data_IF_782270537503
#
_entry.id   IF_782270537503
#
_cell.length_a   1.000
_cell.length_b   1.000
_cell.length_c   1.000
_cell.angle_alpha   90.00
_cell.angle_beta   90.00
_cell.angle_gamma   90.00
#
_symmetry.space_group_name_H-M   'P 1'
#
loop_
_entity.id
_entity.type
_entity.pdbx_description
1 polymer ?
#
# COMPACT_ATOMS: atom_id res chain seq x y z
N UNK A 1 25.86 16.18 -30.98
CA UNK A 1 25.37 17.19 -30.68
C UNK A 1 26.14 17.95 -29.37
N UNK A 2 26.21 19.16 -29.64
CA UNK A 2 27.12 19.54 -28.07
C UNK A 2 25.93 19.83 -27.42
N UNK A 3 26.03 18.91 -26.10
CA UNK A 3 25.35 18.97 -24.97
C UNK A 3 25.40 20.33 -23.80
N UNK A 4 27.07 20.48 -23.49
CA UNK A 4 27.61 21.46 -22.61
C UNK A 4 28.75 21.98 -23.82
N UNK A 5 28.43 23.12 -23.31
CA UNK A 5 30.03 24.15 -23.76
C UNK A 5 30.56 25.16 -22.92
N UNK A 6 30.82 24.71 -21.93
CA UNK A 6 31.54 26.12 -20.85
C UNK A 6 33.17 26.20 -21.42
N UNK A 7 33.75 27.34 -20.34
CA UNK A 7 35.15 27.64 -20.52
C UNK A 7 35.86 26.33 -19.99
N UNK A 8 36.73 25.76 -20.41
CA UNK A 8 37.44 24.88 -20.54
C UNK A 8 37.26 23.11 -20.58
N UNK A 9 35.66 23.43 -21.08
CA UNK A 9 34.82 21.92 -20.65
C UNK A 9 33.98 21.91 -21.46
N UNK A 10 33.59 20.48 -22.37
CA UNK A 10 32.81 20.16 -23.37
C UNK A 10 31.91 18.96 -23.72
N UNK A 11 30.97 18.94 -23.20
CA UNK A 11 30.28 17.18 -23.21
C UNK A 11 29.24 17.01 -24.80
N UNK A 12 30.13 16.15 -25.34
CA UNK A 12 29.34 15.93 -27.21
C UNK A 12 28.80 14.68 -26.80
N UNK A 13 27.52 14.32 -27.52
CA UNK A 13 26.74 13.48 -27.60
C UNK A 13 27.07 13.22 -29.09
N UNK A 14 27.80 11.65 -28.94
CA UNK A 14 27.70 11.20 -30.63
C UNK A 14 27.46 9.74 -30.95
N UNK A 15 26.12 10.15 -31.64
CA UNK A 15 25.60 8.62 -31.59
C UNK A 15 25.18 7.50 -29.89
N UNK A 16 25.87 6.73 -29.88
CA UNK A 16 25.57 6.10 -28.32
C UNK A 16 26.93 6.67 -27.42
N UNK A 17 27.93 7.00 -28.18
CA UNK A 17 29.36 7.22 -27.45
C UNK A 17 28.86 8.96 -26.45
N UNK A 18 29.40 9.00 -25.24
CA UNK A 18 29.42 10.44 -24.86
C UNK A 18 30.77 10.89 -23.98
N UNK A 19 31.18 11.67 -25.29
CA UNK A 19 32.34 12.11 -25.15
C UNK A 19 32.49 13.55 -24.19
N UNK A 20 33.47 13.38 -23.18
CA UNK A 20 33.75 14.49 -22.44
C UNK A 20 35.43 14.76 -22.58
N UNK A 21 35.26 16.44 -23.12
CA UNK A 21 36.71 17.00 -23.86
C UNK A 21 36.90 18.26 -22.44
N UNK A 22 37.81 18.03 -21.67
CA UNK A 22 38.33 19.10 -20.52
C UNK A 22 39.90 19.67 -20.62
N UNK A 23 40.17 20.84 -20.50
CA UNK A 23 41.30 21.38 -21.14
C UNK A 23 41.21 22.94 -19.99
N UNK A 24 42.75 23.27 -19.32
CA UNK A 24 42.85 24.72 -18.79
C UNK A 24 42.07 25.66 -19.11
N UNK A 25 41.90 26.18 -18.35
CA UNK A 25 41.81 26.41 -16.96
C UNK A 25 40.66 25.36 -16.17
N UNK A 26 40.12 24.65 -16.67
CA UNK A 26 39.03 23.73 -15.76
C UNK A 26 39.86 22.17 -15.57
N UNK A 27 40.71 21.94 -16.03
CA UNK A 27 41.26 20.86 -15.65
C UNK A 27 43.06 21.31 -16.02
N UNK A 28 43.39 20.53 -15.08
CA UNK A 28 45.45 20.79 -15.26
C UNK A 28 45.60 20.62 -16.88
N UNK A 29 45.25 19.43 -17.37
CA UNK A 29 45.99 19.19 -18.64
C UNK A 29 44.57 19.16 -19.73
N UNK A 30 44.71 18.63 -21.14
CA UNK A 30 43.69 18.22 -21.81
C UNK A 30 43.38 17.07 -21.97
N UNK A 31 42.15 16.36 -21.28
CA UNK A 31 41.74 15.31 -21.24
C UNK A 31 40.48 14.97 -22.23
N UNK A 32 40.13 13.68 -22.74
CA UNK A 32 39.19 13.28 -23.39
C UNK A 32 38.72 12.00 -22.95
N UNK A 33 37.86 11.93 -22.18
CA UNK A 33 36.89 10.48 -22.20
C UNK A 33 36.02 10.01 -22.94
N UNK A 34 35.52 9.03 -23.82
CA UNK A 34 35.09 8.58 -24.40
C UNK A 34 34.39 7.55 -23.76
N UNK A 35 33.03 7.27 -23.63
CA UNK A 35 32.29 6.03 -22.98
C UNK A 35 31.08 5.59 -23.89
N UNK A 36 31.25 4.46 -23.74
CA UNK A 36 29.74 3.95 -24.95
C UNK A 36 29.33 2.58 -23.90
N UNK A 37 28.25 3.27 -23.93
CA UNK A 37 26.71 2.46 -22.72
C UNK A 37 27.10 0.81 -23.89
N UNK A 38 27.50 -0.14 -22.80
CA UNK A 38 27.44 -1.35 -23.59
C UNK A 38 26.09 -2.39 -23.26
N UNK A 39 25.24 -1.93 -22.26
CA UNK A 39 24.23 -2.56 -21.46
C UNK A 39 22.76 -2.19 -22.67
N UNK A 40 22.06 -2.71 -23.42
CA UNK A 40 20.58 -2.41 -23.55
C UNK A 40 19.80 -3.42 -22.66
N UNK A 41 19.16 -3.12 -21.87
CA UNK A 41 17.90 -4.29 -21.04
C UNK A 41 16.54 -4.14 -21.64
N UNK A 42 15.76 -4.80 -22.26
CA UNK A 42 14.56 -4.98 -21.89
C UNK A 42 14.07 -5.11 -20.50
N UNK A 43 12.53 -4.72 -20.76
CA UNK A 43 11.67 -4.58 -18.95
C UNK A 43 12.09 -6.55 -18.99
N UNK A 44 11.57 -7.53 -20.25
CA UNK A 44 12.06 -8.43 -19.66
C UNK A 44 12.71 -9.50 -19.15
N UNK A 45 14.20 -8.68 -19.41
CA UNK A 45 15.35 -9.64 -19.04
C UNK A 45 15.17 -9.18 -17.57
N UNK A 46 14.18 -8.30 -16.70
CA UNK A 46 13.87 -8.26 -15.61
C UNK A 46 13.32 -9.34 -14.80
N UNK A 47 13.81 -9.78 -13.44
CA UNK A 47 12.47 -10.22 -12.90
C UNK A 47 11.61 -9.94 -12.09
N UNK A 48 10.34 -9.84 -12.90
CA UNK A 48 8.70 -8.56 -12.70
C UNK A 48 8.10 -9.90 -12.66
N UNK A 49 7.12 -10.06 -11.66
CA UNK A 49 6.27 -10.56 -11.10
C UNK A 49 4.93 -10.42 -12.15
N UNK A 50 4.07 -11.51 -12.44
CA UNK A 50 3.21 -11.03 -13.41
C UNK A 50 1.92 -9.92 -12.84
N UNK A 51 1.98 -9.65 -11.59
CA UNK A 51 1.29 -8.73 -10.57
C UNK A 51 1.63 -7.60 -11.21
N UNK A 52 3.12 -6.98 -11.32
CA UNK A 52 3.82 -6.13 -11.15
C UNK A 52 3.95 -5.82 -12.93
N UNK A 53 3.98 -6.46 -13.79
CA UNK A 53 4.08 -6.52 -14.92
C UNK A 53 2.29 -5.58 -15.29
N UNK A 54 0.95 -6.50 -14.80
CA UNK A 54 -0.23 -6.01 -14.98
C UNK A 54 -0.05 -4.99 -14.47
N UNK A 55 0.63 -4.20 -13.70
CA UNK A 55 0.44 -3.21 -12.63
C UNK A 55 1.10 -1.92 -13.43
N UNK A 56 1.62 -2.13 -14.19
CA UNK A 56 3.03 -1.49 -15.00
C UNK A 56 2.09 -1.17 -16.61
N UNK A 57 1.30 -2.04 -16.85
CA UNK A 57 0.69 -1.94 -18.33
C UNK A 57 -0.87 -1.19 -17.66
N UNK A 58 -1.58 -1.80 -16.65
CA UNK A 58 -2.52 -1.25 -16.41
C UNK A 58 -2.93 -0.04 -16.04
N UNK A 59 -2.19 0.46 -14.91
CA UNK A 59 -2.58 1.33 -13.60
C UNK A 59 -1.69 1.71 -13.55
N UNK A 60 -0.14 1.84 -13.85
CA UNK A 60 0.92 2.53 -13.24
C UNK A 60 1.48 3.90 -13.96
N UNK A 61 0.70 5.43 -13.20
CA UNK A 61 0.69 6.38 -14.65
C UNK A 61 2.18 7.30 -13.83
N UNK A 62 2.32 6.69 -12.20
CA UNK A 62 2.96 7.85 -11.09
C UNK A 62 3.87 6.86 -10.85
N UNK A 63 5.13 6.80 -11.79
CA UNK A 63 6.12 5.35 -11.48
C UNK A 63 7.53 6.36 -10.75
N UNK A 64 7.69 6.18 -9.79
CA UNK A 64 9.27 6.38 -9.31
C UNK A 64 10.18 5.52 -9.01
N UNK A 65 11.06 5.47 -10.17
CA UNK A 65 12.02 4.39 -10.02
C UNK A 65 13.37 5.19 -9.03
N UNK A 66 13.53 4.30 -8.40
CA UNK A 66 14.63 4.42 -6.97
C UNK A 66 15.84 3.76 -6.92
N UNK A 67 17.17 4.26 -5.99
CA UNK A 67 18.29 3.39 -5.85
C UNK A 67 19.76 4.19 -6.01
N UNK A 68 20.44 3.82 -5.65
CA UNK A 68 22.00 4.20 -5.41
C UNK A 68 22.22 4.79 -6.65
N UNK A 69 23.82 5.34 -7.08
CA UNK A 69 24.15 6.16 -8.54
C UNK A 69 25.04 4.47 -8.80
N UNK A 70 24.55 4.32 -10.32
CA UNK A 70 24.79 2.83 -10.73
C UNK A 70 24.37 2.05 -10.38
N UNK A 71 22.86 1.46 -9.83
CA UNK A 71 22.35 0.86 -9.63
C UNK A 71 21.24 0.07 -10.35
N UNK A 72 21.55 0.93 -11.79
CA UNK A 72 20.79 0.59 -13.09
C UNK A 72 19.29 1.15 -13.36
N UNK A 73 18.79 2.04 -12.98
CA UNK A 73 17.46 3.19 -12.71
C UNK A 73 17.93 3.45 -14.22
N UNK A 74 18.89 3.99 -14.95
CA UNK A 74 18.35 4.79 -15.90
C UNK A 74 18.14 3.51 -17.38
N UNK A 75 18.67 2.23 -16.90
CA UNK A 75 18.58 1.55 -17.51
C UNK A 75 17.28 0.74 -17.78
N UNK A 76 16.45 0.85 -16.80
CA UNK A 76 15.00 -0.11 -15.90
C UNK A 76 14.13 1.21 -16.75
N UNK A 77 14.42 2.74 -16.59
CA UNK A 77 13.83 4.07 -17.64
C UNK A 77 13.74 3.37 -18.96
N UNK A 78 14.57 3.22 -19.11
CA UNK A 78 14.73 3.39 -20.87
C UNK A 78 14.26 1.34 -21.16
N UNK A 79 14.31 0.86 -20.42
CA UNK A 79 12.96 -0.28 -20.54
C UNK A 79 11.88 0.19 -20.37
N UNK A 80 11.43 0.49 -19.66
CA UNK A 80 10.12 1.16 -19.71
C UNK A 80 9.70 2.17 -20.66
N UNK A 81 10.44 3.23 -21.13
CA UNK A 81 10.11 3.74 -22.07
C UNK A 81 9.58 3.34 -23.52
N UNK A 82 10.82 2.08 -23.52
CA UNK A 82 11.03 1.33 -24.93
C UNK A 82 9.60 0.04 -24.86
N UNK A 83 9.10 -0.45 -23.35
CA UNK A 83 8.14 -1.51 -23.46
C UNK A 83 6.69 -0.54 -23.48
N UNK A 84 6.40 0.59 -22.98
CA UNK A 84 5.58 1.52 -23.30
C UNK A 84 5.21 2.35 -24.78
N UNK A 85 6.41 2.34 -25.14
CA UNK A 85 6.16 2.70 -26.80
C UNK A 85 5.93 1.27 -27.71
N UNK A 86 5.90 0.51 -27.88
CA UNK A 86 6.17 -1.33 -27.97
C UNK A 86 4.31 -1.45 -27.91
N UNK A 87 3.77 -0.38 -26.99
CA UNK A 87 2.35 -0.88 -26.87
C UNK A 87 1.33 0.47 -27.21
N UNK A 88 2.28 0.84 -28.66
CA UNK A 88 1.82 2.13 -29.46
C UNK A 88 1.45 3.03 -28.49
N UNK A 89 2.01 3.50 -26.91
CA UNK A 89 1.92 4.64 -26.60
C UNK A 89 3.29 5.80 -26.81
N UNK A 90 2.49 7.10 -26.83
CA UNK A 90 3.00 8.39 -27.30
C UNK A 90 4.13 8.49 -25.87
N UNK A 91 5.62 8.25 -26.26
CA UNK A 91 6.55 8.23 -24.88
C UNK A 91 7.14 9.75 -25.81
N UNK A 92 7.73 9.98 -24.31
CA UNK A 92 9.15 11.38 -24.40
C UNK A 92 9.82 11.28 -23.04
N UNK A 93 11.27 11.61 -23.29
CA UNK A 93 11.85 11.59 -22.10
C UNK A 93 12.44 13.55 -21.87
N UNK A 94 12.82 13.63 -20.52
CA UNK A 94 13.10 14.17 -20.07
C UNK A 94 14.19 14.53 -19.47
N UNK A 95 15.70 14.91 -19.98
CA UNK A 95 16.89 14.60 -19.53
C UNK A 95 18.05 15.67 -20.11
N UNK A 96 18.85 15.44 -18.78
CA UNK A 96 19.76 17.02 -19.37
C UNK A 96 21.25 15.94 -18.67
N UNK A 97 22.21 15.51 -19.15
CA UNK A 97 22.05 14.90 -20.41
C UNK A 97 21.33 14.06 -21.06
N UNK A 98 20.96 14.02 -22.63
CA UNK A 98 20.54 13.17 -23.38
C UNK A 98 21.20 11.54 -23.31
N UNK A 99 21.00 10.87 -22.46
CA UNK A 99 21.68 9.42 -21.99
C UNK A 99 20.90 8.01 -21.88
N UNK A 100 19.93 8.51 -21.78
CA UNK A 100 18.43 7.09 -21.84
C UNK A 100 18.78 6.70 -22.90
N UNK A 101 18.53 5.26 -23.21
CA UNK A 101 18.67 4.70 -24.41
C UNK A 101 17.38 4.13 -24.97
N UNK A 102 16.58 4.44 -25.75
CA UNK A 102 15.36 4.58 -26.18
C UNK A 102 15.49 4.39 -27.42
N UNK A 103 14.14 3.53 -28.09
CA UNK A 103 14.03 3.57 -29.22
C UNK A 103 14.04 4.80 -30.15
N UNK A 104 14.16 4.53 -31.60
CA UNK A 104 13.96 5.88 -32.52
C UNK A 104 12.63 6.20 -32.50
N UNK A 105 11.19 6.09 -32.44
CA UNK A 105 10.21 6.26 -31.78
C UNK A 105 10.21 7.15 -30.70
N UNK A 106 10.79 7.11 -29.73
CA UNK A 106 11.07 8.15 -28.66
C UNK A 106 11.71 9.42 -28.91
N UNK A 107 10.84 10.78 -28.37
CA UNK A 107 11.63 11.76 -28.70
C UNK A 107 11.81 11.89 -27.08
N UNK A 108 13.27 12.22 -27.03
CA UNK A 108 14.10 13.03 -26.37
C UNK A 108 14.37 14.44 -26.21
N UNK A 109 13.62 14.77 -25.32
CA UNK A 109 13.41 16.77 -24.76
C UNK A 109 14.80 16.81 -23.62
N UNK A 110 15.45 17.85 -23.62
CA UNK A 110 16.50 18.21 -22.78
C UNK A 110 15.70 19.94 -22.08
N UNK A 111 16.64 20.43 -21.51
CA UNK A 111 16.20 21.53 -21.14
C UNK A 111 15.85 23.10 -22.10
N UNK A 112 14.59 23.32 -22.43
CA UNK A 112 14.56 24.66 -23.22
C UNK A 112 14.94 25.89 -22.12
N UNK A 113 15.79 26.64 -22.84
CA UNK A 113 16.13 27.49 -22.44
C UNK A 113 16.82 27.58 -21.34
N UNK A 114 17.80 26.40 -20.69
CA UNK A 114 18.26 26.28 -19.32
C UNK A 114 17.40 25.84 -18.16
N UNK A 115 15.92 25.53 -18.35
CA UNK A 115 14.85 25.05 -17.59
C UNK A 115 13.76 23.83 -18.00
N UNK A 116 13.71 22.67 -17.10
CA UNK A 116 12.72 21.75 -17.60
C UNK A 116 11.26 22.48 -17.64
N UNK A 117 10.89 23.32 -16.24
CA UNK A 117 9.86 24.03 -16.10
C UNK A 117 9.49 24.46 -17.95
N UNK A 118 10.14 25.49 -18.40
CA UNK A 118 9.62 25.63 -19.73
C UNK A 118 9.53 24.53 -20.37
N UNK A 119 10.49 23.75 -20.49
CA UNK A 119 10.26 22.41 -21.18
C UNK A 119 8.93 21.08 -21.14
N UNK A 120 8.15 21.81 -19.75
CA UNK A 120 7.33 21.15 -19.03
C UNK A 120 5.69 21.73 -19.64
N UNK A 121 6.07 23.13 -20.24
CA UNK A 121 4.72 23.14 -20.31
C UNK A 121 4.83 23.47 -21.79
N UNK A 122 5.74 23.10 -23.06
CA UNK A 122 5.27 22.46 -24.12
C UNK A 122 5.32 21.01 -23.97
N UNK A 123 4.95 20.29 -23.07
CA UNK A 123 4.83 18.74 -22.88
C UNK A 123 3.51 18.56 -22.64
N UNK A 124 3.53 19.88 -22.01
CA UNK A 124 1.09 19.90 -21.70
C UNK A 124 0.57 20.43 -23.03
N UNK A 125 1.19 21.29 -23.97
CA UNK A 125 0.74 21.30 -25.25
C UNK A 125 0.77 19.41 -26.19
N UNK A 126 1.73 19.11 -26.09
CA UNK A 126 2.12 17.85 -26.95
C UNK A 126 1.07 16.81 -26.59
N UNK A 127 1.22 16.63 -24.56
CA UNK A 127 0.54 15.43 -23.92
C UNK A 127 0.69 14.53 -24.55
N UNK A 128 1.87 13.82 -24.17
CA UNK A 128 2.32 12.60 -24.32
C UNK A 128 1.76 11.37 -23.34
N UNK A 129 1.60 10.51 -23.60
CA UNK A 129 0.78 9.22 -23.00
C UNK A 129 1.60 9.56 -21.62
N UNK A 130 3.11 9.01 -21.71
CA UNK A 130 4.53 8.56 -20.77
C UNK A 130 5.27 10.03 -21.25
N UNK A 131 6.06 10.36 -20.05
CA UNK A 131 7.12 11.04 -20.11
C UNK A 131 7.89 10.37 -18.93
N UNK A 132 8.85 10.52 -19.36
CA UNK A 132 10.94 9.71 -18.61
C UNK A 132 11.19 11.11 -18.19
N UNK A 133 11.31 11.14 -16.54
CA UNK A 133 12.17 12.47 -16.29
C UNK A 133 13.59 11.42 -15.38
N UNK A 134 14.40 11.63 -16.25
CA UNK A 134 15.62 11.33 -15.61
C UNK A 134 15.91 12.08 -14.86
N UNK A 135 16.39 11.76 -13.46
CA UNK A 135 17.09 12.43 -12.35
C UNK A 135 16.04 13.59 -11.72
N UNK A 136 15.33 13.37 -11.15
CA UNK A 136 14.15 14.45 -10.07
C UNK A 136 15.31 14.30 -9.41
N UNK A 137 15.82 15.75 -8.94
CA UNK A 137 16.94 16.02 -7.94
C UNK A 137 16.30 17.01 -7.17
N UNK A 138 15.36 18.49 -7.60
CA UNK A 138 15.43 19.76 -7.15
C UNK A 138 14.55 20.46 -7.01
N UNK A 139 13.71 20.78 -6.15
CA UNK A 139 12.71 21.39 -5.73
C UNK A 139 11.48 21.10 -7.23
N UNK A 140 12.37 22.21 -8.50
CA UNK A 140 11.54 22.84 -9.44
C UNK A 140 10.75 21.15 -10.19
N UNK A 141 12.00 20.37 -9.92
CA UNK A 141 11.91 19.18 -10.87
C UNK A 141 10.28 18.10 -10.15
N UNK A 142 10.64 18.16 -8.57
CA UNK A 142 9.45 17.60 -7.70
C UNK A 142 7.96 18.22 -8.55
N UNK A 143 7.47 19.81 -8.62
CA UNK A 143 6.86 20.16 -9.20
C UNK A 143 6.54 20.17 -10.37
N UNK A 144 7.23 20.05 -11.16
CA UNK A 144 6.96 19.70 -12.47
C UNK A 144 6.68 18.24 -12.62
N UNK A 145 7.03 17.27 -12.38
CA UNK A 145 6.75 16.14 -12.33
C UNK A 145 5.09 15.93 -12.01
N UNK A 146 4.92 16.22 -10.50
CA UNK A 146 3.52 16.45 -9.92
C UNK A 146 2.68 17.39 -10.80
N UNK A 147 2.63 18.39 -11.85
CA UNK A 147 2.10 19.34 -12.91
C UNK A 147 1.65 18.62 -14.19
N UNK A 148 2.92 17.39 -14.43
CA UNK A 148 2.58 16.58 -15.37
C UNK A 148 1.45 15.88 -15.36
N UNK A 149 2.08 15.10 -13.98
CA UNK A 149 1.07 13.98 -13.40
C UNK A 149 -0.66 14.62 -13.29
N UNK A 150 -0.34 15.29 -12.97
CA UNK A 150 -1.95 15.91 -12.52
C UNK A 150 -2.63 16.16 -13.96
N UNK A 151 -1.92 16.60 -14.99
CA UNK A 151 -2.81 17.05 -16.17
C UNK A 151 -3.27 15.76 -16.47
N UNK A 152 -2.70 14.63 -16.34
CA UNK A 152 -3.18 13.03 -17.04
C UNK A 152 -1.91 12.52 -17.72
N UNK A 153 -0.48 13.43 -17.77
CA UNK A 153 0.39 12.38 -18.30
C UNK A 153 1.30 11.08 -17.54
N UNK A 154 1.21 10.43 -17.79
CA UNK A 154 2.12 9.23 -17.47
C UNK A 154 3.53 9.41 -17.03
N UNK A 155 4.05 9.58 -15.51
CA UNK A 155 5.19 10.11 -15.45
C UNK A 155 5.88 8.63 -14.82
N UNK A 156 7.15 8.79 -15.29
CA UNK A 156 8.28 7.81 -14.80
C UNK A 156 9.43 8.54 -14.42
N UNK A 157 9.80 8.74 -13.00
CA UNK A 157 10.64 9.58 -12.36
C UNK A 157 11.80 8.68 -12.18
N UNK A 158 12.95 8.98 -12.25
CA UNK A 158 14.56 8.53 -11.37
C UNK A 158 15.04 9.36 -10.37
N UNK A 159 15.12 8.83 -9.41
CA UNK A 159 15.81 9.51 -8.15
C UNK A 159 17.09 8.44 -7.42
N UNK A 160 17.96 9.80 -7.23
CA UNK A 160 19.02 8.48 -6.49
C UNK A 160 18.46 8.70 -4.91
N UNK A 161 18.55 7.81 -4.41
CA UNK A 161 17.95 7.48 -3.19
C UNK A 161 18.66 5.68 -2.26
N UNK A 162 18.96 6.15 -1.24
CA UNK A 162 19.47 5.16 -0.58
C UNK A 162 18.18 3.57 0.06
N UNK A 163 17.14 4.24 -0.37
CA UNK A 163 15.54 3.25 -0.10
C UNK A 163 14.74 3.81 -0.56
N UNK A 164 13.98 3.13 -0.90
CA UNK A 164 12.27 3.44 -1.52
C UNK A 164 11.61 4.93 -0.59
N UNK A 165 11.89 4.51 0.64
CA UNK A 165 11.03 5.27 1.31
C UNK A 165 12.00 6.72 1.47
N UNK A 166 13.17 6.56 1.49
CA UNK A 166 14.10 8.28 1.12
C UNK A 166 13.36 8.84 0.20
N UNK A 167 12.95 8.13 -1.35
CA UNK A 167 12.97 8.57 -2.32
C UNK A 167 10.76 9.28 -2.06
N UNK A 168 10.28 8.43 -1.50
CA UNK A 168 9.08 9.11 -1.19
C UNK A 168 8.82 10.36 -0.92
N UNK A 169 9.64 10.26 0.40
CA UNK A 169 10.37 11.51 1.58
C UNK A 169 10.41 13.03 0.77
N UNK A 170 11.26 12.65 -0.45
CA UNK A 170 11.97 14.09 -0.86
C UNK A 170 10.62 14.80 -1.78
N UNK A 171 9.20 14.16 -1.96
CA UNK A 171 8.41 14.58 -2.13
C UNK A 171 7.56 15.22 -1.27
N UNK A 172 8.05 15.02 0.15
CA UNK A 172 7.04 15.50 1.33
C UNK A 172 7.66 16.88 1.65
N UNK A 173 6.42 17.98 1.56
CA UNK A 173 7.32 19.19 1.68
C UNK A 173 7.18 19.79 0.39
N UNK A 174 7.83 19.19 -0.45
CA UNK A 174 7.90 19.97 -2.14
C UNK A 174 6.28 19.72 -2.59
N UNK A 175 5.15 18.87 -2.35
CA UNK A 175 4.19 18.66 -2.72
C UNK A 175 3.13 18.23 -1.55
N UNK A 176 2.27 19.17 -1.85
CA UNK A 176 0.72 18.57 -0.63
C UNK A 176 0.91 17.34 -0.29
N UNK A 177 0.33 16.80 1.21
CA UNK A 177 0.76 15.23 1.01
C UNK A 177 -0.55 14.53 0.68
N UNK A 178 -1.58 14.91 0.34
CA UNK A 178 -2.92 14.74 0.32
C UNK A 178 -3.03 14.42 -1.61
N UNK A 179 -2.13 14.92 -2.43
CA UNK A 179 -1.60 14.33 -3.81
C UNK A 179 -0.53 13.38 -4.28
N UNK A 180 0.37 13.33 -3.16
CA UNK A 180 1.07 12.73 -3.08
C UNK A 180 0.48 11.49 -3.89
N UNK A 181 -0.43 10.31 -3.56
CA UNK A 181 -0.61 9.05 -4.04
C UNK A 181 -0.94 9.46 -5.50
N UNK A 182 -1.68 10.20 -5.97
CA UNK A 182 -2.16 10.79 -7.37
C UNK A 182 -1.07 10.92 -8.29
N UNK A 183 0.29 11.41 -7.32
CA UNK A 183 1.12 12.05 -8.22
C UNK A 183 2.37 10.56 -8.29
N UNK A 184 1.98 9.85 -7.60
CA UNK A 184 2.91 8.68 -6.88
C UNK A 184 2.08 7.57 -6.59
N UNK A 185 1.93 6.48 -7.33
CA UNK A 185 1.19 5.27 -7.12
C UNK A 185 2.03 4.43 -7.19
N UNK A 186 2.98 3.86 -7.77
CA UNK A 186 4.70 3.33 -7.82
C UNK A 186 5.68 3.35 -7.79
N UNK A 187 6.16 2.97 -6.80
CA UNK A 187 7.88 2.96 -6.58
C UNK A 187 8.81 1.94 -6.43
N UNK A 188 9.50 1.96 -7.62
CA UNK A 188 10.62 0.73 -7.81
C UNK A 188 11.68 1.20 -7.29
N UNK A 189 12.47 -0.09 -6.08
CA UNK A 189 13.56 0.22 -5.60
C UNK A 189 14.45 -0.52 -6.92
N UNK A 190 15.15 0.07 -7.28
CA UNK A 190 16.72 -0.95 -8.03
C UNK A 190 18.05 -1.14 -7.25
N UNK A 191 18.29 -2.28 -7.01
CA UNK A 191 19.89 -2.51 -6.10
C UNK A 191 20.29 -3.65 -7.49
N UNK A 192 21.68 -3.08 -7.88
CA UNK A 192 22.57 -4.24 -8.74
C UNK A 192 22.24 -4.98 -9.65
N UNK A 193 21.45 -3.73 -10.29
CA UNK A 193 20.84 -4.14 -11.69
C UNK A 193 19.25 -4.81 -11.60
N UNK A 194 18.75 -4.94 -10.61
CA UNK A 194 18.01 -6.01 -10.22
C UNK A 194 16.53 -4.96 -9.94
N UNK A 195 15.35 -5.21 -9.86
CA UNK A 195 14.03 -4.44 -9.10
C UNK A 195 14.32 -5.66 -7.43
N UNK A 196 14.42 -4.70 -6.65
CA UNK A 196 14.62 -5.16 -5.35
C UNK A 196 13.07 -4.90 -4.67
N UNK A 197 12.52 -4.03 -4.95
CA UNK A 197 11.43 -3.66 -3.74
C UNK A 197 10.39 -2.73 -4.47
N UNK A 198 9.34 -3.49 -4.54
CA UNK A 198 7.92 -2.36 -5.22
C UNK A 198 7.36 -1.77 -3.95
N UNK A 199 6.96 -0.55 -3.84
CA UNK A 199 6.09 -0.15 -3.02
C UNK A 199 4.80 0.41 -3.92
N UNK A 200 3.34 0.03 -3.36
CA UNK A 200 2.05 0.88 -4.00
C UNK A 200 1.84 1.86 -2.53
N UNK A 201 1.11 3.19 -2.53
CA UNK A 201 0.85 4.12 -2.31
C UNK A 201 -0.88 4.63 -2.53
N UNK A 202 -1.47 4.53 -1.22
CA UNK A 202 -2.37 4.54 -1.21
C UNK A 202 -3.02 5.57 0.10
N UNK A 203 -4.29 6.92 -0.44
CA UNK A 203 -4.54 7.25 0.57
C UNK A 203 -5.97 6.89 1.32
N UNK A 204 -5.86 6.90 2.02
CA UNK A 204 -6.82 6.65 3.18
C UNK A 204 -7.31 7.06 4.05
N UNK A 205 -8.74 7.59 4.86
CA UNK A 205 -9.15 8.28 5.98
C UNK A 205 -9.20 6.84 7.15
N UNK A 206 -8.58 6.80 8.05
CA UNK A 206 -8.49 6.11 9.44
C UNK A 206 -7.96 6.95 10.34
N UNK A 207 -7.81 6.08 11.34
CA UNK A 207 -6.83 6.79 12.69
C UNK A 207 -5.41 5.73 12.28
N UNK A 208 -4.38 6.71 12.65
CA UNK A 208 -2.83 6.04 12.25
C UNK A 208 -2.57 5.22 13.46
N UNK A 209 -2.26 4.35 12.79
CA UNK A 209 -1.38 2.65 13.48
C UNK A 209 -0.68 3.61 14.72
N UNK A 210 -1.08 2.59 15.96
CA UNK A 210 -0.31 3.43 17.34
C UNK A 210 -1.21 4.40 17.89
N UNK A 211 -2.15 4.70 17.20
CA UNK A 211 -2.99 5.88 17.85
C UNK A 211 -4.29 5.22 18.50
N UNK A 212 -4.99 5.61 19.30
CA UNK A 212 -6.39 5.10 19.74
C UNK A 212 -7.78 5.63 18.97
N UNK A 213 -8.62 5.14 19.10
CA UNK A 213 -9.81 5.60 18.78
C UNK A 213 -10.12 7.15 18.75
N UNK A 214 -9.79 7.59 20.36
CA UNK A 214 -10.09 8.91 20.38
C UNK A 214 -9.43 9.98 19.91
N UNK A 215 -8.33 9.90 18.98
CA UNK A 215 -7.71 10.72 18.19
C UNK A 215 -8.61 10.41 17.06
N UNK A 216 -9.06 11.60 16.40
CA UNK A 216 -9.41 11.58 14.87
C UNK A 216 -9.07 11.46 13.61
N UNK A 217 -10.14 10.41 12.94
CA UNK A 217 -9.55 9.94 11.61
C UNK A 217 -8.54 11.22 11.04
N UNK A 218 -8.13 10.55 9.94
CA UNK A 218 -7.31 12.00 9.30
C UNK A 218 -6.51 11.10 8.28
N UNK A 219 -6.38 12.20 6.55
CA UNK A 219 -6.17 11.41 5.71
C UNK A 219 -4.56 11.12 6.19
N UNK A 220 -4.23 9.76 5.57
CA UNK A 220 -3.24 8.63 5.89
C UNK A 220 -2.55 8.20 4.47
N UNK A 221 -1.20 8.34 4.57
CA UNK A 221 -0.73 7.78 3.25
C UNK A 221 -0.17 6.26 3.79
N UNK A 222 -0.78 5.15 3.30
CA UNK A 222 -0.53 3.88 3.14
C UNK A 222 0.92 3.65 2.22
N UNK A 223 2.01 3.25 2.91
CA UNK A 223 2.43 2.48 1.65
C UNK A 223 2.55 1.01 2.27
N UNK A 224 2.79 0.05 1.17
CA UNK A 224 2.38 -1.14 0.83
C UNK A 224 3.60 -2.00 0.20
N UNK A 225 3.96 -2.83 0.79
CA UNK A 225 4.95 -4.05 -0.24
C UNK A 225 3.88 -4.09 -1.22
N UNK A 226 4.37 -4.30 -2.51
CA UNK A 226 3.52 -4.52 -3.54
C UNK A 226 3.60 -6.10 -3.61
N UNK A 227 4.66 -6.47 -3.75
CA UNK A 227 4.31 -8.32 -3.23
C UNK A 227 3.56 -8.89 -2.82
N UNK A 228 3.85 -8.63 -1.62
CA UNK A 228 2.78 -9.54 -0.51
C UNK A 228 2.08 -8.63 0.27
N UNK A 229 1.62 -7.16 -0.15
CA UNK A 229 0.18 -6.17 0.27
C UNK A 229 0.46 -6.06 2.06
N UNK A 230 1.77 -6.42 2.05
CA UNK A 230 1.94 -5.66 3.82
C UNK A 230 2.55 -4.33 3.81
N UNK A 231 1.66 -3.53 4.52
CA UNK A 231 1.25 -2.15 5.06
C UNK A 231 3.21 -2.44 6.01
N UNK A 232 3.94 -1.51 5.61
CA UNK A 232 5.07 -1.33 5.80
C UNK A 232 5.57 0.36 6.38
N UNK A 233 4.87 1.13 5.75
CA UNK A 233 4.64 2.98 6.84
C UNK A 233 3.61 3.50 6.11
N UNK A 234 3.44 4.46 7.29
CA UNK A 234 2.45 5.40 7.10
C UNK A 234 3.23 6.61 7.15
N UNK A 235 2.31 7.35 6.08
CA UNK A 235 2.48 8.87 6.27
C UNK A 235 1.64 9.50 6.64
N UNK A 236 1.36 10.42 7.67
CA UNK A 236 0.26 11.66 8.47
C UNK A 236 0.66 13.03 8.47
N UNK A 237 -0.43 14.18 9.00
CA UNK A 237 0.05 14.74 9.38
C UNK A 237 0.05 14.86 11.07
N UNK A 238 1.25 15.23 12.15
CA UNK A 238 0.82 15.30 13.33
C UNK A 238 1.11 16.61 13.69
N UNK A 239 0.03 17.82 13.86
CA UNK A 239 0.61 19.13 14.66
C UNK A 239 0.31 19.75 13.02
N UNK A 240 1.63 20.38 12.84
CA UNK A 240 2.35 21.24 11.65
C UNK A 240 2.91 20.38 10.69
N UNK A 241 3.56 19.08 11.29
CA UNK A 241 4.50 18.37 10.62
C UNK A 241 3.88 17.21 10.07
N UNK A 242 4.38 17.00 8.88
CA UNK A 242 4.68 15.45 8.39
C UNK A 242 5.48 14.30 8.72
N UNK A 243 4.93 13.36 9.52
CA UNK A 243 5.52 12.22 10.00
C UNK A 243 5.29 11.41 9.31
N UNK A 244 6.39 9.70 9.19
CA UNK A 244 6.52 8.96 8.56
C UNK A 244 6.80 7.66 9.67
N UNK A 245 5.76 6.97 10.14
CA UNK A 245 5.55 5.42 11.08
C UNK A 245 5.70 4.17 10.33
N UNK A 246 6.65 3.60 10.81
CA UNK A 246 6.81 2.45 10.41
C UNK A 246 5.99 1.44 11.04
N UNK A 247 5.12 0.62 10.66
CA UNK A 247 3.93 -0.01 10.68
C UNK A 247 4.86 -1.58 11.01
N UNK A 248 5.24 -1.42 12.80
CA UNK A 248 6.62 -2.81 12.82
C UNK A 248 5.13 -3.40 13.52
N UNK A 249 4.98 -4.65 12.72
CA UNK A 249 4.27 -5.83 13.57
C UNK A 249 4.91 -6.18 14.99
N UNK A 250 5.22 -5.87 16.25
CA UNK A 250 6.37 -5.78 16.87
C UNK A 250 5.78 -7.22 17.10
N UNK A 251 7.50 -7.92 16.83
CA UNK A 251 7.52 -9.37 17.33
C UNK A 251 7.45 -8.85 18.94
N UNK A 252 7.00 -9.06 19.59
CA UNK A 252 6.37 -9.28 21.43
C UNK A 252 7.96 -9.60 21.80
N UNK A 253 8.59 -8.97 21.95
CA UNK A 253 10.18 -8.70 22.33
C UNK A 253 10.03 -7.98 24.16
N UNK A 254 9.98 -8.53 25.18
CA UNK A 254 9.99 -8.01 26.27
C UNK A 254 8.96 -8.86 27.60
N UNK A 255 8.78 -7.65 28.25
CA UNK A 255 7.83 -8.01 29.15
C UNK A 255 6.18 -8.69 28.94
N UNK A 256 5.80 -8.29 27.83
CA UNK A 256 4.34 -8.95 27.10
C UNK A 256 5.13 -10.54 26.28
N UNK A 257 6.08 -10.28 26.09
CA UNK A 257 6.33 -11.73 25.75
C UNK A 257 6.36 -13.19 27.09
N UNK A 258 7.24 -12.26 28.03
CA UNK A 258 6.89 -13.30 29.48
C UNK A 258 5.65 -13.28 30.10
N UNK A 259 4.99 -11.94 29.92
CA UNK A 259 3.72 -12.21 30.63
C UNK A 259 2.49 -12.88 29.71
N UNK A 260 3.35 -12.90 28.22
CA UNK A 260 1.92 -14.32 27.50
C UNK A 260 2.96 -15.91 27.85
N UNK A 261 4.03 -15.69 27.66
CA UNK A 261 4.36 -17.04 28.71
C UNK A 261 3.86 -17.57 29.37
N UNK A 262 3.57 -16.65 30.82
CA UNK A 262 3.59 -16.98 31.72
C UNK A 262 2.01 -16.91 31.78
N UNK A 263 1.25 -16.27 31.29
CA UNK A 263 -0.50 -16.88 31.07
C UNK A 263 -0.33 -17.81 30.48
N UNK A 264 0.03 -18.55 29.44
CA UNK A 264 0.10 -19.78 28.14
C UNK A 264 0.45 -20.93 29.52
N UNK A 265 1.45 -20.49 30.27
CA UNK A 265 1.75 -21.75 31.12
C UNK A 265 1.01 -22.10 32.24
N UNK A 266 0.36 -20.99 32.71
CA UNK A 266 -1.65 -21.11 33.49
C UNK A 266 -2.22 -21.85 33.08
N UNK A 267 -2.66 -21.53 31.62
CA UNK A 267 -3.73 -22.23 30.97
C UNK A 267 -3.33 -23.84 30.39
N UNK A 268 -1.89 -24.18 30.28
CA UNK A 268 -1.69 -25.35 29.40
C UNK A 268 -2.38 -26.60 30.72
N UNK A 269 -2.67 -26.26 31.50
CA UNK A 269 -3.41 -26.86 32.77
C UNK A 269 -4.69 -27.32 32.29
N UNK A 270 -5.33 -26.34 31.65
CA UNK A 270 -6.84 -26.89 31.24
C UNK A 270 -6.25 -27.39 29.63
N UNK A 271 -5.89 -26.52 28.83
CA UNK A 271 -5.95 -27.21 27.32
C UNK A 271 -4.26 -26.94 27.32
N UNK A 272 -3.39 -28.21 26.65
CA UNK A 272 -2.01 -27.81 26.30
C UNK A 272 -2.13 -27.64 24.84
N UNK A 273 -2.85 -27.08 24.01
CA UNK A 273 -3.43 -26.48 22.64
C UNK A 273 -3.56 -24.97 22.98
N UNK A 274 -3.80 -24.17 24.38
CA UNK A 274 -3.87 -22.91 24.43
C UNK A 274 -2.95 -21.85 23.96
N UNK A 275 -3.44 -21.07 23.33
CA UNK A 275 -3.28 -19.63 22.64
C UNK A 275 -3.46 -18.51 23.41
N UNK A 276 -2.51 -17.52 23.32
CA UNK A 276 -2.68 -16.44 24.33
C UNK A 276 -2.42 -15.33 23.47
N UNK A 277 -3.37 -14.86 23.28
CA UNK A 277 -3.18 -12.52 22.88
C UNK A 277 -3.40 -12.14 23.73
N UNK A 278 -2.42 -10.92 23.85
CA UNK A 278 -2.44 -9.87 24.76
C UNK A 278 -2.85 -9.04 23.74
N UNK A 279 -4.41 -8.55 24.55
CA UNK A 279 -4.91 -7.13 23.71
C UNK A 279 -4.85 -6.09 24.01
N UNK A 280 -4.09 -5.70 25.64
CA UNK A 280 -3.70 -4.33 25.69
C UNK A 280 -3.28 -4.62 27.64
N UNK A 281 -2.77 -3.97 28.27
CA UNK A 281 -1.96 -3.89 29.45
C UNK A 281 -2.76 -5.18 30.05
N UNK A 282 -3.80 -4.43 29.97
CA UNK A 282 -4.68 -5.44 31.76
C UNK A 282 -5.90 -5.96 30.88
N UNK A 283 -5.71 -6.53 29.42
CA UNK A 283 -6.82 -7.40 29.14
C UNK A 283 -6.26 -8.43 28.06
N UNK A 284 -6.51 -9.60 28.47
CA UNK A 284 -5.73 -10.74 27.33
C UNK A 284 -6.77 -12.06 26.79
N UNK A 285 -7.03 -11.99 25.34
CA UNK A 285 -7.77 -13.24 24.63
C UNK A 285 -6.92 -14.67 25.08
N UNK A 286 -7.63 -15.99 25.37
CA UNK A 286 -6.64 -17.16 25.45
C UNK A 286 -7.85 -18.02 24.73
N UNK A 287 -7.10 -18.33 23.87
CA UNK A 287 -8.03 -19.43 22.74
C UNK A 287 -7.73 -20.79 23.01
N UNK A 288 -8.25 -21.55 23.42
CA UNK A 288 -8.17 -23.23 24.00
C UNK A 288 -9.75 -23.84 23.32
N UNK A 289 -9.40 -25.51 23.36
CA UNK A 289 -10.40 -26.38 23.02
C UNK A 289 -11.64 -25.88 23.61
N UNK A 290 -12.77 -26.52 22.29
CA UNK A 290 -14.44 -25.82 22.89
C UNK A 290 -14.69 -26.92 24.24
N UNK A 291 -14.50 -27.87 23.96
CA UNK A 291 -13.96 -29.19 25.60
C UNK A 291 -13.56 -28.65 26.91
N UNK A 292 -12.70 -27.46 26.92
CA UNK A 292 -12.08 -26.55 27.47
C UNK A 292 -12.85 -26.01 28.11
N UNK A 293 -13.19 -25.11 27.67
CA UNK A 293 -13.57 -23.74 27.98
C UNK A 293 -14.68 -23.46 28.71
N UNK A 294 -15.63 -24.37 29.14
CA UNK A 294 -16.50 -24.59 30.39
C UNK A 294 -15.98 -24.42 31.83
N UNK A 295 -14.95 -26.04 31.52
CA UNK A 295 -13.81 -25.68 32.68
C UNK A 295 -13.19 -24.56 33.24
N UNK A 296 -12.75 -23.76 32.59
CA UNK A 296 -12.34 -22.58 32.79
C UNK A 296 -12.87 -21.62 33.45
N UNK A 297 -14.05 -21.64 32.19
CA UNK A 297 -14.89 -20.06 33.05
C UNK A 297 -15.83 -20.88 34.24
N UNK A 298 -16.11 -22.23 34.74
CA UNK A 298 -16.70 -22.42 36.14
C UNK A 298 -18.26 -22.08 35.73
N UNK A 299 -18.97 -22.55 37.17
CA UNK A 299 -20.36 -22.41 36.91
C UNK A 299 -20.50 -20.66 37.60
N UNK A 300 -21.42 -20.35 36.65
CA UNK A 300 -21.50 -18.90 36.50
C UNK A 300 -20.45 -17.75 36.89
N UNK A 301 -19.12 -18.25 36.14
CA UNK A 301 -17.80 -17.63 35.61
C UNK A 301 -17.10 -17.38 36.76
N UNK A 302 -17.27 -18.10 37.61
CA UNK A 302 -16.82 -18.18 39.23
C UNK A 302 -15.27 -18.47 39.35
N UNK A 303 -14.59 -19.26 38.40
CA UNK A 303 -13.79 -20.01 38.28
C UNK A 303 -12.60 -18.90 37.22
N UNK A 304 -13.02 -18.34 36.41
CA UNK A 304 -12.14 -17.37 35.61
C UNK A 304 -12.34 -16.15 36.31
N UNK A 305 -13.58 -15.83 36.97
CA UNK A 305 -13.09 -14.62 38.47
C UNK A 305 -12.22 -14.83 39.39
N UNK A 306 -11.70 -16.10 39.62
CA UNK A 306 -10.73 -16.07 40.44
C UNK A 306 -9.34 -16.32 39.84
N UNK A 307 -9.09 -16.46 38.25
CA UNK A 307 -8.06 -16.63 37.42
C UNK A 307 -7.74 -15.32 37.08
N UNK A 308 -8.79 -14.33 36.95
CA UNK A 308 -8.46 -12.94 36.71
C UNK A 308 -7.85 -12.06 37.54
N UNK A 309 -8.46 -12.43 39.24
CA UNK A 309 -7.73 -11.94 40.10
C UNK A 309 -6.44 -12.21 40.37
N UNK A 310 -6.25 -13.31 40.28
CA UNK A 310 -5.14 -13.95 40.62
C UNK A 310 -3.14 -13.20 40.00
N UNK A 311 -4.23 -13.75 38.27
CA UNK A 311 -3.53 -12.52 37.41
C UNK A 311 -3.24 -11.54 36.85
N UNK A 312 -4.71 -11.00 37.33
CA UNK A 312 -4.48 -9.27 37.68
C UNK A 312 -4.44 -8.63 36.28
N UNK A 313 -5.65 -9.62 35.78
CA UNK A 313 -5.64 -9.43 34.25
C UNK A 313 -7.10 -9.70 33.97
N UNK A 314 -8.03 -9.00 32.93
CA UNK A 314 -9.12 -9.53 32.51
C UNK A 314 -8.81 -10.60 31.18
N UNK A 315 -9.68 -11.44 31.19
CA UNK A 315 -9.02 -12.78 29.92
C UNK A 315 -10.40 -13.13 29.66
N UNK A 316 -10.48 -13.04 28.19
CA UNK A 316 -11.47 -13.59 27.05
C UNK A 316 -10.91 -14.96 26.90
N UNK A 317 -12.03 -16.05 27.42
CA UNK A 317 -11.96 -17.21 26.66
C UNK A 317 -12.89 -17.50 25.05
N UNK A 318 -12.04 -17.84 24.70
CA UNK A 318 -12.55 -18.17 22.88
C UNK A 318 -12.18 -19.63 22.54
N UNK A 319 -13.03 -20.45 22.02
CA UNK A 319 -12.93 -21.85 21.41
C UNK A 319 -12.11 -21.77 20.27
N UNK A 320 -11.09 -22.66 20.29
CA UNK A 320 -10.37 -22.97 19.37
C UNK A 320 -11.44 -23.62 18.19
N UNK A 321 -11.78 -23.19 17.57
CA UNK A 321 -12.96 -24.14 16.10
C UNK A 321 -12.24 -24.37 15.39
N UNK A 322 -12.59 -25.54 14.73
CA UNK A 322 -11.35 -26.67 13.93
C UNK A 322 -11.66 -26.14 12.21
N UNK A 323 -12.59 -24.51 12.01
CA UNK A 323 -12.94 -24.35 10.55
C UNK A 323 -12.37 -22.73 10.72
N UNK A 324 -11.48 -22.23 11.36
CA UNK A 324 -11.37 -20.93 11.12
C UNK A 324 -9.77 -20.37 10.54
N UNK A 325 -9.79 -21.21 9.29
CA UNK A 325 -8.52 -20.59 8.38
C UNK A 325 -9.09 -20.00 7.77
N UNK A 326 -10.35 -19.22 7.54
CA UNK A 326 -10.03 -18.02 6.37
C UNK A 326 -11.02 -17.07 7.06
N UNK A 327 -10.51 -15.70 7.03
CA UNK A 327 -11.19 -14.55 6.61
C UNK A 327 -12.43 -14.14 7.66
N UNK A 328 -12.34 -12.73 7.65
CA UNK A 328 -13.46 -11.85 8.32
C UNK A 328 -13.48 -11.63 9.78
N UNK A 329 -13.46 -11.01 10.75
CA UNK A 329 -13.72 -10.74 12.03
C UNK A 329 -15.16 -9.79 12.01
N UNK A 330 -16.02 -9.68 11.57
CA UNK A 330 -17.21 -9.29 11.48
C UNK A 330 -18.20 -9.72 11.32
N UNK A 331 -18.21 -11.04 11.68
CA UNK A 331 -19.65 -11.92 12.22
C UNK A 331 -20.21 -11.56 12.96
N UNK A 332 -21.37 -11.39 12.59
CA UNK A 332 -23.04 -11.17 13.67
C UNK A 332 -23.58 -12.32 14.14
N UNK A 333 -23.54 -12.96 15.24
CA UNK A 333 -24.45 -13.92 16.02
C UNK A 333 -25.81 -13.31 15.93
N UNK A 334 -26.74 -14.09 15.42
CA UNK A 334 -28.37 -13.72 15.43
C UNK A 334 -29.17 -14.48 15.78
N UNK A 335 -30.26 -14.04 16.26
CA UNK A 335 -31.82 -15.40 16.00
C UNK A 335 -32.35 -14.59 15.52
N UNK A 336 -33.06 -16.25 14.40
CA UNK A 336 -33.80 -16.18 13.45
C UNK A 336 -35.22 -16.53 13.86
N UNK A 337 -36.07 -15.98 13.54
CA UNK A 337 -37.64 -16.38 13.31
C UNK A 337 -38.50 -15.52 12.40
N UNK A 338 -39.31 -16.59 12.35
CA UNK A 338 -40.05 -16.61 11.14
C UNK A 338 -41.19 -15.83 11.43
N UNK A 339 -42.14 -14.68 11.31
CA UNK A 339 -43.55 -14.28 11.49
C UNK A 339 -44.18 -14.82 10.44
N UNK A 340 -45.82 -14.89 9.95
CA UNK A 340 -46.84 -14.81 9.11
C UNK A 340 -46.07 -13.85 7.66
N UNK A 341 -45.49 -12.38 8.35
CA UNK A 341 -45.70 -11.62 6.96
C UNK A 341 -44.07 -11.64 6.75
N UNK A 342 -43.12 -11.77 7.77
CA UNK A 342 -41.72 -11.16 7.17
C UNK A 342 -40.75 -12.10 8.29
N UNK A 343 -39.23 -12.37 7.83
CA UNK A 343 -38.37 -12.92 8.38
C UNK A 343 -37.33 -11.56 9.65
N UNK A 344 -37.38 -12.28 10.50
CA UNK A 344 -36.74 -11.06 11.90
C UNK A 344 -35.55 -12.00 12.14
N UNK A 345 -34.84 -11.23 11.63
CA UNK A 345 -32.83 -11.45 12.29
C UNK A 345 -32.80 -10.25 13.35
N UNK A 346 -32.59 -11.40 14.88
CA UNK A 346 -32.39 -10.52 16.02
C UNK A 346 -31.25 -10.74 16.12
N UNK A 347 -30.18 -9.30 16.73
CA UNK A 347 -28.96 -9.26 16.71
C UNK A 347 -28.86 -8.84 18.40
N UNK A 348 -27.43 -8.90 18.73
CA UNK A 348 -27.54 -7.95 20.12
C UNK A 348 -27.97 -6.30 19.64
N UNK A 349 -28.34 -5.84 20.77
CA UNK A 349 -28.84 -4.21 20.76
C UNK A 349 -28.00 -3.50 20.70
N UNK A 350 -26.72 -3.68 20.93
CA UNK A 350 -25.25 -3.00 20.28
C UNK A 350 -25.16 -2.34 19.26
N UNK A 351 -25.29 -3.14 18.23
CA UNK A 351 -25.65 -3.27 16.79
C UNK A 351 -26.27 -2.12 16.15
N UNK A 352 -27.49 -1.36 17.06
CA UNK A 352 -28.69 -0.77 17.03
C UNK A 352 -28.08 0.61 16.32
N UNK A 353 -28.58 0.61 14.96
CA UNK A 353 -28.69 1.99 14.19
C UNK A 353 -27.43 1.69 12.78
N UNK A 354 -26.47 0.62 13.19
CA UNK A 354 -25.60 0.21 12.29
C UNK A 354 -26.18 -0.54 10.97
N UNK A 355 -25.48 -1.24 10.12
CA UNK A 355 -25.43 -2.01 8.78
C UNK A 355 -24.99 -2.75 9.19
N UNK A 356 -25.74 -4.05 8.95
CA UNK A 356 -25.44 -5.53 8.74
C UNK A 356 -25.55 -5.82 7.03
N UNK A 357 -24.27 -6.45 6.02
CA UNK A 357 -24.67 -7.24 4.82
C UNK A 357 -25.32 -8.78 5.39
N UNK A 358 -25.94 -8.99 4.63
CA UNK A 358 -27.10 -10.28 5.05
C UNK A 358 -25.81 -11.00 3.59
N UNK A 359 -25.50 -12.34 4.13
CA UNK A 359 -25.28 -13.18 3.03
C UNK A 359 -25.78 -14.74 3.15
N UNK A 360 -25.67 -15.26 1.88
CA UNK A 360 -26.35 -16.51 2.22
C UNK A 360 -25.67 -17.87 1.27
N UNK A 361 -25.28 -18.79 1.75
CA UNK A 361 -23.94 -19.79 1.13
C UNK A 361 -22.68 -18.80 0.51
N UNK A 362 -22.35 -18.44 1.47
CA UNK A 362 -21.27 -17.40 0.89
C UNK A 362 -21.54 -16.04 0.02
N UNK A 363 -22.83 -15.69 -0.38
CA UNK A 363 -23.20 -14.86 -1.79
C UNK A 363 -23.90 -13.91 -0.56
N UNK A 364 -23.07 -12.87 -1.16
CA UNK A 364 -23.78 -11.45 -0.75
C UNK A 364 -25.55 -10.77 -1.19
N UNK A 365 -26.03 -10.86 -0.47
CA UNK A 365 -27.72 -10.77 -0.45
C UNK A 365 -27.90 -9.26 0.04
N UNK A 366 -28.17 -8.46 0.59
CA UNK A 366 -28.02 -6.98 0.98
C UNK A 366 -27.24 -6.55 2.05
N UNK A 367 -27.61 -5.13 2.09
CA UNK A 367 -26.61 -4.60 3.33
C UNK A 367 -28.60 -3.80 3.87
N UNK A 368 -28.80 -3.86 4.89
CA UNK A 368 -29.91 -3.60 5.97
C UNK A 368 -29.27 -3.01 7.31
N UNK A 369 -30.08 -2.05 7.91
CA UNK A 369 -30.29 -1.53 8.91
C UNK A 369 -30.23 -2.14 9.69
N UNK A 370 -30.01 -2.15 11.22
CA UNK A 370 -30.52 -3.08 11.75
C UNK A 370 -31.48 -1.87 13.59
N UNK A 371 -32.70 -2.23 12.84
CA UNK A 371 -33.66 -1.61 13.45
C UNK A 371 -33.33 -0.36 15.37
N UNK A 372 -33.95 -0.25 15.97
CA UNK A 372 -33.73 0.30 17.32
C UNK A 372 -33.65 -1.09 18.19
N UNK A 373 -34.52 -1.99 18.31
CA UNK A 373 -33.97 -3.11 18.94
C UNK A 373 -33.60 -4.00 18.41
N UNK A 374 -32.35 -4.28 17.89
CA UNK A 374 -31.84 -4.69 17.35
C UNK A 374 -31.82 -5.78 16.20
N UNK A 375 -33.02 -5.39 15.64
CA UNK A 375 -34.10 -6.60 14.52
C UNK A 375 -34.24 -5.56 13.37
N UNK A 376 -33.80 -7.03 12.34
CA UNK A 376 -33.81 -6.46 11.15
C UNK A 376 -34.74 -7.20 10.12
N UNK A 377 -36.12 -7.30 10.18
CA UNK A 377 -37.33 -7.15 9.75
C UNK A 377 -37.31 -7.58 8.21
N UNK A 378 -37.34 -8.61 7.30
CA UNK A 378 -37.04 -8.42 5.98
C UNK A 378 -38.54 -9.14 5.37
N UNK A 379 -39.52 -8.19 4.83
CA UNK A 379 -41.11 -8.69 4.31
C UNK A 379 -41.21 -9.64 3.56
N UNK A 380 -42.11 -11.00 3.90
CA UNK A 380 -41.66 -12.10 2.90
C UNK A 380 -42.11 -11.94 1.47
N UNK A 381 -43.04 -10.60 0.99
CA UNK A 381 -43.36 -10.27 0.04
C UNK A 381 -42.52 -9.45 -1.01
N UNK A 382 -41.31 -8.93 0.07
CA UNK A 382 -40.41 -8.19 -1.13
C UNK A 382 -39.19 -9.21 -1.67
N UNK A 383 -38.55 -8.47 -2.78
CA UNK A 383 -37.81 -9.64 -3.34
C UNK A 383 -36.64 -10.20 -2.72
N UNK A 384 -36.04 -9.25 -2.06
CA UNK A 384 -35.34 -10.01 -0.84
C UNK A 384 -35.90 -11.09 0.12
N UNK A 385 -37.07 -10.80 0.21
CA UNK A 385 -37.31 -11.90 0.90
C UNK A 385 -38.05 -13.37 1.05
N UNK A 386 -38.25 -12.76 -0.58
CA UNK A 386 -38.52 -14.20 -1.72
C UNK A 386 -37.45 -14.91 -1.97
N UNK A 387 -36.70 -14.33 -2.61
CA UNK A 387 -35.18 -14.91 -2.57
C UNK A 387 -34.09 -15.91 -1.18
N UNK A 388 -34.67 -15.07 -0.23
CA UNK A 388 -34.51 -15.76 1.28
C UNK A 388 -34.49 -16.78 1.19
N UNK A 389 -35.98 -16.88 1.21
CA UNK A 389 -36.54 -18.08 1.39
C UNK A 389 -36.63 -19.19 0.27
N UNK A 390 -36.25 -19.00 -1.09
CA UNK A 390 -35.91 -19.92 -1.59
C UNK A 390 -34.62 -19.85 -1.84
N UNK A 391 -33.69 -19.81 -1.37
CA UNK A 391 -32.25 -20.02 -1.40
C UNK A 391 -31.74 -20.79 0.18
N UNK A 392 -32.58 -20.51 1.18
CA UNK A 392 -31.64 -20.77 2.33
C UNK A 392 -33.23 -22.42 2.58
N UNK A 393 -32.18 -23.47 3.37
CA UNK A 393 -33.01 -24.48 3.90
C UNK A 393 -32.91 -24.73 4.80
N UNK A 394 -31.60 -23.90 5.70
CA UNK A 394 -31.91 -24.09 7.41
C UNK A 394 -31.45 -22.53 7.60
N UNK A 395 -31.62 -22.34 8.89
CA UNK A 395 -31.07 -20.92 9.37
C UNK A 395 -29.58 -21.18 9.59
N UNK A 396 -28.82 -22.01 9.61
CA UNK A 396 -27.84 -22.14 9.17
C UNK A 396 -26.92 -21.36 7.69
N UNK A 397 -27.85 -21.39 7.10
CA UNK A 397 -27.74 -20.75 5.94
C UNK A 397 -27.35 -19.27 5.62
N UNK A 398 -27.63 -18.68 6.20
CA UNK A 398 -27.18 -16.96 6.82
C UNK A 398 -26.58 -16.48 7.62
N UNK A 399 -25.60 -15.50 7.19
CA UNK A 399 -24.40 -15.06 8.00
C UNK A 399 -25.05 -14.17 7.99
N UNK A 400 -24.39 -12.88 8.75
CA UNK A 400 -24.27 -11.39 8.99
C UNK A 400 -23.12 -10.68 9.40
N UNK A 401 -22.82 -9.91 8.56
CA UNK A 401 -21.49 -9.30 8.56
C UNK A 401 -21.96 -7.43 9.09
N UNK A 402 -20.99 -7.18 9.89
CA UNK A 402 -21.20 -5.83 10.66
C UNK A 402 -20.62 -4.86 8.95
N UNK A 403 -21.07 -3.88 8.66
CA UNK A 403 -20.66 -3.16 7.79
C UNK A 403 -19.97 -1.60 8.07
N UNK A 404 -20.48 -1.18 8.82
CA UNK A 404 -19.92 0.10 9.35
C UNK A 404 -19.17 -0.15 10.68
N UNK A 405 -18.10 -0.55 10.47
CA UNK A 405 -16.55 -0.74 10.90
C UNK A 405 -16.38 0.84 10.95
#
# INVERSE_FOLDING_TARGET
TIEISKTGASVIQHNDYRIAITYPPFSESYEITIVHPTVKLSLDDYTISEALMKRLTDRAEGILISGAPGSGKSTLASGLANFYHDQDKIVKTFESPRDLQVDAGITQYSKLDGSFDNTADILLLVRPDYTIFDEVRRREDFTTFSDLRLTGVGMVGVIHANSPLDAIQRFIGKIELGIIPNVLDTVVFVHNGDIEKVYDLELKVKVPTGMTESDLARPVIEIRNFENNVLEHEIYTFGEENVIVPVVKREKIGIEKLAEDKIKDYFQRYDSGAEVEILSENRVKVIVHEDCVASIIGRGGTNINEIEKFLKVHIDIVAKDSESLSLTSNEIPFNFSESKTALLLTVSREYTSMHADIYTNDKFFASVRIGKKGQIKIPKRSDIGRNLLNSTSSQDDIQLFLKDF
#
